data_IF_391346531333
#
_entry.id   IF_391346531333
#
_cell.length_a   1.000
_cell.length_b   1.000
_cell.length_c   1.000
_cell.angle_alpha   90.00
_cell.angle_beta   90.00
_cell.angle_gamma   90.00
#
_symmetry.space_group_name_H-M   'P 1'
#
loop_
_entity.id
_entity.type
_entity.pdbx_description
1 polymer ?
#
# COMPACT_ATOMS: atom_id res chain seq x y z
N UNK A 1 15.38 -6.12 -12.63
CA UNK A 1 15.94 -7.44 -13.04
C UNK A 1 14.59 -7.60 -13.51
N UNK A 2 14.29 -8.21 -15.02
CA UNK A 2 13.18 -9.48 -15.50
C UNK A 2 12.62 -10.69 -14.60
N UNK A 3 12.08 -11.20 -14.19
CA UNK A 3 12.12 -12.48 -14.24
C UNK A 3 11.03 -13.16 -14.99
N UNK A 4 10.99 -13.84 -16.04
CA UNK A 4 10.16 -14.43 -17.10
C UNK A 4 10.29 -15.53 -17.60
N UNK A 5 9.49 -16.27 -16.43
CA UNK A 5 8.66 -17.65 -17.52
C UNK A 5 7.07 -17.31 -17.88
N UNK A 6 7.09 -17.26 -19.12
CA UNK A 6 5.75 -17.13 -19.78
C UNK A 6 5.47 -15.76 -19.90
N UNK A 7 4.76 -15.33 -21.69
CA UNK A 7 3.89 -14.11 -21.71
C UNK A 7 4.65 -12.84 -21.53
N UNK A 8 4.42 -12.25 -20.65
CA UNK A 8 4.89 -10.47 -20.04
C UNK A 8 5.77 -10.84 -18.74
N UNK A 9 6.80 -9.61 -18.50
CA UNK A 9 7.43 -9.46 -17.48
C UNK A 9 6.79 -8.69 -16.28
N UNK A 10 7.16 -9.15 -14.91
CA UNK A 10 7.44 -8.37 -13.55
C UNK A 10 8.20 -7.32 -13.89
N UNK A 11 7.78 -6.48 -13.09
CA UNK A 11 9.19 -5.65 -13.06
C UNK A 11 9.48 -5.94 -11.60
N UNK A 12 10.33 -5.97 -11.12
CA UNK A 12 11.23 -6.04 -10.18
C UNK A 12 12.26 -4.49 -9.31
N UNK A 13 11.75 -3.85 -8.64
CA UNK A 13 12.15 -2.75 -8.25
C UNK A 13 13.32 -2.71 -7.11
N UNK A 14 14.56 -2.54 -8.07
CA UNK A 14 15.67 -2.71 -7.22
C UNK A 14 16.12 -1.96 -6.60
N UNK A 15 16.24 -1.98 -4.99
CA UNK A 15 16.35 -0.94 -3.51
C UNK A 15 18.24 -0.97 -3.25
N UNK A 16 18.77 0.51 -3.31
CA UNK A 16 20.40 0.22 -3.07
C UNK A 16 20.86 -0.65 -1.86
N UNK A 17 19.56 -0.28 -0.47
CA UNK A 17 20.48 -1.14 0.20
C UNK A 17 20.55 -2.00 0.48
N UNK A 18 19.82 -3.32 -0.35
CA UNK A 18 19.78 -4.62 -0.71
C UNK A 18 21.34 -4.18 -1.68
N UNK A 19 21.52 -3.79 -2.42
CA UNK A 19 22.98 -3.65 -3.41
C UNK A 19 23.97 -3.70 -2.60
N UNK A 20 24.19 -2.66 -1.36
CA UNK A 20 24.96 -2.34 -0.65
C UNK A 20 24.88 -3.75 0.51
N UNK A 21 24.46 -4.63 0.37
CA UNK A 21 24.78 -5.71 1.19
C UNK A 21 25.30 -7.20 0.52
N UNK A 22 26.08 -7.03 -0.58
CA UNK A 22 27.43 -7.15 -1.49
C UNK A 22 27.02 -8.64 -2.41
N UNK A 23 25.27 -8.68 -2.35
CA UNK A 23 24.39 -9.14 -3.50
C UNK A 23 25.15 -9.02 -5.10
N UNK A 24 26.24 -9.01 -5.33
CA UNK A 24 26.64 -8.54 -7.17
C UNK A 24 26.02 -9.19 -7.95
N UNK A 25 25.46 -8.50 -8.70
CA UNK A 25 24.96 -8.85 -9.99
C UNK A 25 24.77 -8.17 -11.38
N UNK A 26 25.09 -8.55 -12.43
CA UNK A 26 25.81 -8.19 -13.54
C UNK A 26 24.71 -7.43 -14.71
N UNK A 27 24.61 -6.16 -14.94
CA UNK A 27 23.90 -5.79 -15.96
C UNK A 27 24.69 -6.20 -17.57
N UNK A 28 24.06 -6.74 -17.95
CA UNK A 28 24.27 -6.64 -19.73
C UNK A 28 23.74 -5.70 -20.09
N UNK A 29 24.62 -4.74 -20.59
CA UNK A 29 24.52 -3.53 -20.86
C UNK A 29 24.00 -3.34 -22.38
N UNK A 30 23.27 -1.76 -22.44
CA UNK A 30 23.32 -1.24 -23.76
C UNK A 30 23.73 0.45 -23.13
N UNK A 31 24.92 0.80 -23.72
CA UNK A 31 25.10 2.48 -23.77
C UNK A 31 23.94 3.30 -24.15
N UNK A 32 23.89 4.65 -22.99
CA UNK A 32 23.38 5.47 -23.43
C UNK A 32 24.01 6.86 -22.91
N UNK A 33 24.56 7.59 -22.83
CA UNK A 33 25.27 8.89 -23.09
C UNK A 33 24.97 9.64 -21.25
N UNK A 34 26.31 9.89 -20.63
CA UNK A 34 25.98 11.00 -19.32
C UNK A 34 26.06 12.32 -19.97
N UNK A 35 25.45 12.96 -18.99
CA UNK A 35 25.42 14.28 -19.45
C UNK A 35 26.21 14.75 -17.72
N UNK A 36 26.98 15.67 -18.33
CA UNK A 36 28.34 16.56 -17.20
C UNK A 36 27.21 17.19 -16.08
N UNK A 37 27.26 17.16 -14.89
CA UNK A 37 27.05 18.42 -14.34
C UNK A 37 28.02 18.80 -13.60
N UNK A 38 28.16 20.23 -13.68
CA UNK A 38 29.31 20.91 -12.63
C UNK A 38 29.15 21.32 -11.22
N UNK A 39 30.42 21.18 -10.45
CA UNK A 39 30.54 21.29 -9.42
C UNK A 39 30.06 22.85 -9.04
N UNK A 40 29.34 22.97 -7.52
CA UNK A 40 29.28 24.22 -6.84
C UNK A 40 29.30 24.30 -5.45
N UNK A 41 30.39 24.46 -5.14
CA UNK A 41 30.81 24.40 -3.25
C UNK A 41 29.24 25.35 -3.06
N UNK A 42 29.33 25.16 -1.84
CA UNK A 42 28.00 26.26 -0.82
C UNK A 42 29.12 26.72 -0.19
N UNK A 43 29.19 28.53 0.00
CA UNK A 43 29.95 29.26 0.78
C UNK A 43 29.23 29.50 2.14
N UNK A 44 30.14 29.08 3.40
CA UNK A 44 29.15 29.35 4.93
C UNK A 44 29.50 31.27 4.71
N UNK A 45 28.45 31.65 5.24
CA UNK A 45 27.93 32.47 5.66
C UNK A 45 27.93 32.85 6.99
N UNK A 46 28.47 33.23 8.06
CA UNK A 46 28.00 33.34 9.39
C UNK A 46 26.93 34.81 9.32
N UNK A 47 26.20 35.36 10.12
CA UNK A 47 25.32 36.35 10.70
C UNK A 47 24.91 35.73 11.50
N UNK A 48 25.33 37.08 12.84
CA UNK A 48 24.88 36.53 14.50
C UNK A 48 23.95 37.79 14.54
N UNK A 49 22.91 36.97 15.96
CA UNK A 49 21.63 37.49 16.51
C UNK A 49 20.94 39.20 16.68
N UNK A 50 19.66 39.24 16.79
CA UNK A 50 19.39 39.87 17.56
C UNK A 50 17.93 39.17 18.17
N UNK A 51 17.45 38.31 19.78
CA UNK A 51 17.03 39.17 20.62
C UNK A 51 15.70 39.53 20.65
N UNK A 52 14.59 37.93 20.45
CA UNK A 52 13.44 38.57 22.01
C UNK A 52 12.62 37.51 22.02
N UNK A 53 13.01 37.04 23.48
CA UNK A 53 12.09 36.30 24.21
C UNK A 53 10.64 36.21 24.45
N UNK A 54 9.61 35.46 24.05
CA UNK A 54 8.16 35.67 24.46
C UNK A 54 8.03 34.01 24.71
N UNK A 55 7.54 33.82 26.18
CA UNK A 55 7.24 32.66 26.84
C UNK A 55 6.07 32.76 26.26
N UNK A 56 5.20 31.40 25.92
CA UNK A 56 4.21 31.14 25.68
C UNK A 56 3.76 30.18 26.88
N UNK A 57 3.11 30.21 27.65
CA UNK A 57 2.54 29.24 29.03
C UNK A 57 1.14 28.36 28.79
N UNK A 58 1.58 27.30 28.35
CA UNK A 58 0.14 26.62 27.79
C UNK A 58 -0.72 25.94 29.28
N UNK A 59 -1.36 26.35 29.48
CA UNK A 59 -1.92 26.07 30.87
C UNK A 59 -3.16 25.40 30.32
N UNK A 60 -2.59 23.55 30.38
CA UNK A 60 -3.47 22.49 30.16
C UNK A 60 -4.56 21.90 31.45
N UNK A 61 -5.62 22.54 31.33
CA UNK A 61 -6.87 22.51 31.92
C UNK A 61 -7.33 20.29 31.99
N UNK A 62 -6.80 19.63 33.21
CA UNK A 62 -7.50 18.55 32.97
C UNK A 62 -9.32 18.41 32.63
N UNK A 63 -9.34 18.18 31.93
CA UNK A 63 -10.79 17.82 31.54
C UNK A 63 -10.80 16.04 31.54
N UNK A 64 -11.07 15.57 32.32
CA UNK A 64 -11.66 14.17 32.17
C UNK A 64 -12.50 14.06 31.34
N UNK A 65 -12.28 13.33 30.15
CA UNK A 65 -13.25 12.47 29.33
C UNK A 65 -13.59 11.22 29.58
N UNK A 66 -14.78 11.07 30.04
CA UNK A 66 -15.22 9.53 29.67
C UNK A 66 -15.59 9.24 28.42
N UNK A 67 -14.70 8.55 27.92
CA UNK A 67 -15.20 8.07 26.97
C UNK A 67 -16.24 6.64 26.81
N UNK A 68 -17.62 6.59 25.77
CA UNK A 68 -18.03 5.56 26.01
C UNK A 68 -17.72 4.31 25.28
N UNK A 69 -17.84 3.09 26.76
CA UNK A 69 -17.19 1.99 26.29
C UNK A 69 -17.84 1.75 24.65
N UNK A 70 -16.97 1.50 23.45
CA UNK A 70 -17.07 0.41 22.71
C UNK A 70 -17.06 -1.47 22.92
N UNK A 71 -18.42 -1.83 23.22
CA UNK A 71 -18.35 -3.37 23.90
C UNK A 71 -17.73 -4.06 22.86
N UNK A 72 -16.06 -4.30 23.04
CA UNK A 72 -15.07 -5.67 22.91
C UNK A 72 -15.86 -6.40 23.42
N UNK A 73 -16.85 -7.10 22.52
CA UNK A 73 -16.99 -8.97 22.95
C UNK A 73 -15.91 -9.04 22.80
N UNK A 74 -15.56 -10.24 23.97
CA UNK A 74 -15.14 -11.64 24.10
C UNK A 74 -13.54 -11.96 24.03
N UNK A 75 -12.26 -11.66 24.46
CA UNK A 75 -11.35 -12.31 24.10
C UNK A 75 -11.49 -14.02 24.64
N UNK A 76 -11.35 -14.90 23.44
CA UNK A 76 -11.15 -16.17 23.83
C UNK A 76 -9.24 -16.01 23.19
N UNK A 77 -8.76 -16.85 24.44
CA UNK A 77 -7.74 -16.71 24.37
C UNK A 77 -6.14 -17.67 23.49
N UNK A 78 -5.29 -17.22 23.04
CA UNK A 78 -3.96 -17.58 22.76
C UNK A 78 -3.73 -17.69 21.58
N UNK A 79 -3.56 -16.45 20.60
CA UNK A 79 -3.22 -16.99 18.98
C UNK A 79 -2.19 -16.60 18.26
N UNK A 80 -0.88 -17.30 19.06
CA UNK A 80 0.58 -16.88 18.65
C UNK A 80 1.08 -17.37 17.17
N UNK A 81 0.12 -18.10 16.61
CA UNK A 81 0.37 -18.27 15.51
C UNK A 81 -0.97 -17.46 14.53
N UNK A 82 -1.80 -16.65 15.01
CA UNK A 82 -2.33 -15.63 13.92
C UNK A 82 -1.13 -14.45 13.76
N UNK A 83 -0.31 -14.29 13.94
CA UNK A 83 0.68 -13.23 14.11
C UNK A 83 1.79 -13.91 13.06
N UNK A 84 1.62 -14.74 12.86
CA UNK A 84 2.65 -15.86 11.55
C UNK A 84 2.47 -15.66 10.01
N UNK A 85 3.51 -14.93 8.95
CA UNK A 85 2.72 -14.20 7.78
C UNK A 85 3.96 -15.12 6.91
N UNK A 86 3.49 -16.50 6.58
CA UNK A 86 4.06 -17.10 5.30
C UNK A 86 4.08 -16.09 4.25
N UNK A 87 5.31 -16.56 3.53
CA UNK A 87 5.69 -15.77 2.46
C UNK A 87 6.31 -16.84 1.86
N UNK A 88 6.23 -16.61 0.48
CA UNK A 88 6.55 -17.55 -0.42
C UNK A 88 7.65 -17.29 -1.45
N UNK A 89 8.50 -17.85 -2.28
CA UNK A 89 9.32 -17.03 -3.76
C UNK A 89 8.36 -16.53 -4.31
N UNK A 90 9.12 -15.26 -5.08
CA UNK A 90 8.56 -14.93 -5.87
C UNK A 90 8.35 -15.11 -7.22
N UNK A 91 9.52 -16.45 -7.09
CA UNK A 91 8.98 -17.61 -8.67
C UNK A 91 8.19 -18.43 -8.93
N UNK A 92 7.36 -18.91 -7.29
CA UNK A 92 6.32 -19.56 -7.62
C UNK A 92 4.69 -18.80 -7.92
N UNK A 93 4.86 -17.66 -8.42
CA UNK A 93 3.53 -17.15 -9.14
C UNK A 93 3.86 -16.67 -10.60
N UNK A 94 2.60 -16.93 -11.02
CA UNK A 94 3.05 -16.12 -12.29
C UNK A 94 2.18 -14.83 -12.68
N UNK A 95 2.48 -14.51 -13.50
CA UNK A 95 1.99 -12.99 -14.48
C UNK A 95 1.82 -12.32 -15.52
N UNK A 96 0.45 -12.67 -16.25
CA UNK A 96 0.07 -11.95 -17.37
C UNK A 96 -0.66 -11.06 -17.50
N UNK A 97 -1.53 -10.34 -18.55
CA UNK A 97 -2.63 -9.26 -18.63
C UNK A 97 -3.34 -9.75 -19.26
N UNK A 98 -4.54 -9.09 -18.66
CA UNK A 98 -5.72 -8.59 -19.31
C UNK A 98 -6.16 -7.46 -20.15
N UNK A 99 -7.28 -7.29 -20.84
CA UNK A 99 -7.12 -5.96 -21.46
C UNK A 99 -7.27 -4.76 -20.04
N UNK A 100 -7.45 -3.60 -20.95
CA UNK A 100 -7.90 -2.77 -19.89
C UNK A 100 -9.61 -2.30 -19.56
N UNK A 101 -9.57 -1.91 -18.41
CA UNK A 101 -11.51 -1.46 -18.54
C UNK A 101 -11.63 -0.05 -18.71
N UNK A 102 -12.63 -0.23 -19.73
CA UNK A 102 -13.17 1.12 -20.38
C UNK A 102 -12.96 2.39 -19.16
N UNK A 103 -12.31 3.37 -19.60
CA UNK A 103 -12.10 4.75 -19.15
C UNK A 103 -13.43 5.62 -19.07
N UNK A 104 -13.58 6.37 -17.64
CA UNK A 104 -14.88 7.22 -17.74
C UNK A 104 -13.83 8.59 -17.46
N UNK A 105 -15.22 9.36 -18.84
CA UNK A 105 -14.94 10.47 -18.79
C UNK A 105 -15.34 11.69 -18.07
N UNK A 106 -15.67 11.34 -17.02
CA UNK A 106 -16.11 12.23 -15.81
C UNK A 106 -15.18 12.48 -15.02
N UNK A 107 -14.52 14.02 -14.33
CA UNK A 107 -13.52 14.27 -13.72
C UNK A 107 -13.64 13.53 -12.39
N UNK A 108 -11.99 12.76 -11.93
CA UNK A 108 -12.61 12.05 -10.50
C UNK A 108 -13.22 13.00 -9.48
N UNK A 109 -12.61 14.47 -9.67
CA UNK A 109 -13.78 15.43 -8.91
C UNK A 109 -14.74 15.39 -8.78
N UNK A 110 -15.77 15.43 -9.42
CA UNK A 110 -16.89 15.31 -10.01
C UNK A 110 -17.77 13.83 -9.51
N UNK A 111 -17.09 12.80 -9.97
CA UNK A 111 -17.70 11.50 -9.58
C UNK A 111 -17.38 11.44 -8.13
N UNK A 112 -16.21 11.56 -7.21
CA UNK A 112 -16.12 11.89 -5.74
C UNK A 112 -17.41 12.55 -5.09
N UNK A 113 -17.70 13.91 -5.55
CA UNK A 113 -18.66 14.50 -4.75
C UNK A 113 -19.96 14.00 -5.21
N UNK A 114 -20.18 13.92 -6.30
CA UNK A 114 -21.56 13.26 -7.00
C UNK A 114 -22.01 12.03 -6.26
N UNK A 115 -20.95 11.15 -5.67
CA UNK A 115 -20.70 9.74 -4.86
C UNK A 115 -21.59 10.06 -3.79
N UNK A 116 -20.70 10.53 -3.08
CA UNK A 116 -21.08 11.82 -1.54
C UNK A 116 -22.29 11.91 -1.63
N UNK A 117 -22.98 13.02 -2.04
CA UNK A 117 -23.87 13.53 -1.96
C UNK A 117 -25.25 12.68 -2.52
N UNK A 118 -25.00 11.21 -3.15
CA UNK A 118 -25.95 10.03 -3.48
C UNK A 118 -26.00 9.13 -2.35
N UNK A 119 -24.73 8.66 -1.74
CA UNK A 119 -24.80 7.66 -0.96
C UNK A 119 -23.76 7.80 0.17
N UNK A 120 -23.34 8.96 0.47
CA UNK A 120 -22.41 9.41 1.91
C UNK A 120 -21.03 9.23 1.90
N UNK A 121 -20.50 8.73 2.83
CA UNK A 121 -18.82 8.45 2.59
C UNK A 121 -18.79 7.57 2.24
N UNK A 122 -17.59 7.30 1.67
CA UNK A 122 -16.83 6.30 0.69
C UNK A 122 -16.45 5.02 1.33
N UNK A 123 -16.64 4.06 1.29
CA UNK A 123 -15.92 2.91 2.03
C UNK A 123 -14.93 2.12 0.81
N UNK A 124 -14.12 2.36 1.16
CA UNK A 124 -12.71 1.50 0.31
C UNK A 124 -12.15 0.33 1.25
N UNK A 125 -11.88 -1.08 0.13
CA UNK A 125 -10.68 -1.80 1.12
C UNK A 125 -9.91 -1.92 -0.01
N UNK A 126 -8.43 -2.33 0.68
CA UNK A 126 -7.24 -2.69 0.10
C UNK A 126 -6.30 -4.02 0.38
N UNK A 127 -6.00 -4.16 -0.16
CA UNK A 127 -4.90 -5.99 0.49
C UNK A 127 -3.31 -5.75 0.24
N UNK A 128 -2.69 -5.93 1.33
CA UNK A 128 -1.32 -6.23 1.57
C UNK A 128 -1.31 -7.61 1.31
N UNK A 129 -0.43 -7.45 0.33
CA UNK A 129 0.08 -8.95 -0.11
C UNK A 129 1.75 -9.13 -0.30
N UNK A 130 2.25 -10.21 0.38
CA UNK A 130 3.71 -10.31 0.37
C UNK A 130 4.10 -11.33 -0.45
N UNK A 131 5.59 -11.35 -0.72
CA UNK A 131 6.04 -12.57 -1.29
C UNK A 131 7.65 -12.51 -1.12
N UNK A 132 8.49 -13.20 -1.19
CA UNK A 132 9.92 -13.51 -0.92
C UNK A 132 10.18 -12.86 -2.37
N UNK A 133 11.17 -12.19 -1.94
CA UNK A 133 12.31 -12.06 -3.07
C UNK A 133 13.56 -11.70 -3.12
N UNK A 134 14.98 -12.55 -3.71
CA UNK A 134 16.46 -12.70 -2.59
C UNK A 134 16.28 -12.24 -1.04
N UNK A 135 15.53 -12.75 -0.34
CA UNK A 135 15.35 -13.48 0.91
C UNK A 135 15.26 -12.17 1.96
N UNK A 136 14.18 -11.31 1.37
CA UNK A 136 13.63 -9.84 1.81
C UNK A 136 12.27 -9.87 1.23
N UNK A 137 11.61 -9.78 2.67
CA UNK A 137 10.06 -9.45 1.77
C UNK A 137 9.46 -8.03 1.34
N UNK A 138 8.52 -8.31 0.17
CA UNK A 138 8.44 -7.62 -1.45
C UNK A 138 7.18 -7.49 -1.19
N UNK A 139 6.50 -6.06 -1.31
CA UNK A 139 4.92 -5.67 -1.23
C UNK A 139 4.30 -5.91 -2.86
N UNK A 140 3.42 -6.53 -3.64
CA UNK A 140 3.04 -6.37 -4.31
C UNK A 140 2.24 -5.07 -4.56
N UNK A 141 2.94 -4.31 -5.51
CA UNK A 141 1.99 -3.01 -6.41
C UNK A 141 1.56 -2.74 -7.52
N UNK A 142 0.05 -1.83 -7.43
CA UNK A 142 0.18 -1.69 -8.51
C UNK A 142 0.49 -0.49 -9.35
N UNK A 143 1.15 -0.48 -10.17
CA UNK A 143 1.85 1.00 -10.88
C UNK A 143 0.84 1.46 -12.15
N UNK A 144 -0.02 2.55 -12.15
CA UNK A 144 -0.35 3.15 -12.95
C UNK A 144 0.60 3.72 -13.87
N UNK A 145 0.22 3.96 -14.81
CA UNK A 145 0.89 4.48 -16.36
C UNK A 145 1.45 6.19 -15.85
N UNK A 146 1.23 7.13 -15.25
CA UNK A 146 1.20 8.05 -14.37
C UNK A 146 2.51 7.81 -12.99
N UNK A 147 2.68 6.60 -13.26
CA UNK A 147 3.78 6.27 -11.80
C UNK A 147 3.40 6.29 -10.73
N UNK A 148 1.59 6.23 -10.33
CA UNK A 148 1.62 6.28 -8.93
C UNK A 148 0.84 4.81 -8.46
N UNK A 149 1.67 4.82 -7.24
CA UNK A 149 1.41 3.10 -6.54
C UNK A 149 -0.10 2.75 -6.01
N UNK A 150 -0.44 1.82 -6.47
CA UNK A 150 -1.32 1.25 -5.32
C UNK A 150 -1.56 0.24 -5.00
N UNK A 151 -1.98 -0.26 -3.84
CA UNK A 151 -2.51 -1.95 -3.07
C UNK A 151 -3.88 -2.00 -3.88
N UNK A 152 -3.52 -3.35 -4.67
CA UNK A 152 -5.11 -4.08 -4.81
C UNK A 152 -6.02 -3.58 -4.18
N UNK A 153 -7.17 -3.73 -4.35
CA UNK A 153 -8.66 -3.49 -3.75
C UNK A 153 -9.33 -1.70 -4.51
N UNK A 154 -10.49 -1.67 -3.70
CA UNK A 154 -11.38 -0.67 -3.95
C UNK A 154 -12.46 -0.40 -3.18
N UNK A 155 -13.56 0.91 -4.12
CA UNK A 155 -14.59 1.07 -3.06
C UNK A 155 -15.61 0.17 -3.09
N UNK A 156 -16.29 -0.70 -1.93
CA UNK A 156 -17.62 -1.21 -1.62
C UNK A 156 -18.25 -0.75 -1.93
N UNK A 157 -19.84 -1.29 -2.10
CA UNK A 157 -20.99 -1.40 -2.87
C UNK A 157 -22.07 -1.16 -1.73
N UNK A 158 -22.80 -0.44 -1.66
CA UNK A 158 -23.20 -0.52 -0.33
C UNK A 158 -24.16 -1.83 0.05
N UNK A 159 -23.82 -1.64 1.59
CA UNK A 159 -24.38 -3.01 2.18
C UNK A 159 -23.23 -4.44 1.75
N UNK A 160 -22.23 -4.33 1.23
CA UNK A 160 -21.24 -4.95 0.81
C UNK A 160 -20.47 -5.14 2.13
N UNK A 161 -20.14 -6.35 2.54
CA UNK A 161 -18.97 -6.59 3.29
C UNK A 161 -17.27 -6.32 3.14
N UNK A 162 -16.85 -5.80 3.93
CA UNK A 162 -15.15 -5.53 3.79
C UNK A 162 -14.55 -6.77 3.05
N UNK A 163 -14.49 -7.80 3.73
CA UNK A 163 -13.68 -9.36 3.15
C UNK A 163 -14.67 -9.64 1.76
N UNK A 164 -15.86 -9.64 1.50
CA UNK A 164 -16.41 -10.05 0.11
C UNK A 164 -16.41 -8.92 -0.69
N UNK A 165 -16.47 -7.69 -0.77
CA UNK A 165 -15.82 -6.64 -1.50
C UNK A 165 -14.06 -6.78 -1.68
N UNK A 166 -13.27 -6.65 -0.83
CA UNK A 166 -12.08 -7.17 -1.00
C UNK A 166 -11.71 -7.93 -2.06
N UNK A 167 -12.29 -9.78 -1.59
CA UNK A 167 -12.31 -10.52 -2.76
C UNK A 167 -12.97 -10.20 -4.34
N UNK A 168 -13.99 -9.73 -4.21
CA UNK A 168 -14.17 -8.92 -5.42
C UNK A 168 -13.44 -8.28 -6.48
N UNK A 169 -13.08 -7.19 -5.46
CA UNK A 169 -11.47 -6.29 -6.24
C UNK A 169 -10.55 -7.04 -6.28
N UNK A 170 -10.30 -7.83 -5.50
CA UNK A 170 -8.94 -8.76 -6.26
C UNK A 170 -8.76 -9.68 -7.07
N UNK A 171 -10.71 -10.57 -7.25
CA UNK A 171 -10.37 -11.03 -8.44
C UNK A 171 -10.68 -10.02 -9.90
N UNK A 172 -11.17 -8.88 -9.68
CA UNK A 172 -12.09 -7.95 -11.08
C UNK A 172 -10.66 -7.33 -10.76
N UNK A 173 -9.33 -6.84 -10.37
CA UNK A 173 -7.77 -6.27 -10.78
C UNK A 173 -6.38 -7.41 -10.86
N UNK A 174 -6.61 -8.75 -10.50
CA UNK A 174 -5.26 -9.40 -10.21
C UNK A 174 -5.50 -10.94 -10.51
N UNK A 175 -6.57 -11.14 -11.13
CA UNK A 175 -7.59 -12.68 -11.33
C UNK A 175 -8.08 -12.72 -12.11
N UNK A 176 -8.13 -13.55 -13.33
CA UNK A 176 -8.32 -14.31 -14.60
C UNK A 176 -9.95 -14.28 -14.40
N UNK A 177 -10.71 -13.38 -15.36
CA UNK A 177 -12.42 -13.46 -15.39
C UNK A 177 -12.82 -14.71 -15.78
N UNK A 178 -12.21 -15.69 -15.63
CA UNK A 178 -12.69 -17.38 -16.06
C UNK A 178 -13.33 -17.79 -14.60
N UNK A 179 -14.36 -18.45 -14.59
CA UNK A 179 -15.17 -19.01 -13.34
C UNK A 179 -14.32 -20.42 -13.47
N UNK A 180 -13.79 -20.72 -13.78
CA UNK A 180 -13.19 -22.35 -13.76
C UNK A 180 -12.06 -22.20 -12.71
N UNK A 181 -11.26 -20.69 -13.02
CA UNK A 181 -9.91 -20.82 -12.08
C UNK A 181 -10.03 -19.99 -11.08
N UNK A 182 -11.07 -19.91 -10.25
CA UNK A 182 -11.72 -18.46 -9.62
C UNK A 182 -10.45 -18.82 -8.31
N UNK A 183 -9.65 -18.08 -8.46
CA UNK A 183 -9.17 -17.57 -6.94
C UNK A 183 -9.19 -17.32 -5.74
N UNK A 184 -9.03 -18.60 -4.83
CA UNK A 184 -10.07 -18.35 -3.55
C UNK A 184 -8.88 -17.20 -2.82
N UNK A 185 -8.83 -16.07 -2.62
CA UNK A 185 -8.11 -15.29 -1.41
C UNK A 185 -8.49 -15.23 0.16
N UNK A 186 -7.74 -15.49 0.49
CA UNK A 186 -7.29 -16.10 2.10
C UNK A 186 -7.23 -14.30 2.62
N UNK A 187 -7.91 -13.54 2.91
CA UNK A 187 -8.13 -12.29 3.83
C UNK A 187 -8.01 -12.59 5.16
N UNK A 188 -7.10 -11.88 5.98
CA UNK A 188 -7.24 -11.77 6.71
C UNK A 188 -7.53 -10.87 7.66
N UNK A 189 -7.66 -10.44 8.95
CA UNK A 189 -7.69 -9.29 10.04
C UNK A 189 -7.40 -7.85 9.01
N UNK A 190 -8.18 -6.68 9.70
CA UNK A 190 -7.90 -5.84 9.50
C UNK A 190 -6.71 -5.05 9.81
N UNK A 191 -5.51 -4.98 9.29
CA UNK A 191 -4.39 -4.15 9.83
C UNK A 191 -4.31 -2.68 10.08
N UNK A 192 -5.58 -2.00 9.58
CA UNK A 192 -5.31 -0.60 9.46
C UNK A 192 -6.33 0.31 8.82
N UNK A 193 -6.69 1.48 9.15
CA UNK A 193 -7.82 1.95 8.67
C UNK A 193 -7.06 3.68 8.94
N UNK A 194 -7.72 4.34 7.86
CA UNK A 194 -7.58 5.75 7.17
C UNK A 194 -8.02 6.73 6.69
N UNK A 195 -8.33 7.49 7.10
CA UNK A 195 -9.79 8.26 6.80
C UNK A 195 -9.33 9.62 5.79
N UNK A 196 -10.29 10.49 5.28
CA UNK A 196 -10.34 11.69 4.47
C UNK A 196 -11.35 12.57 4.84
N UNK A 197 -10.71 13.86 5.33
CA UNK A 197 -11.75 14.61 5.37
C UNK A 197 -12.28 15.76 4.64
N UNK A 198 -11.51 15.53 3.44
CA UNK A 198 -11.62 15.99 1.73
C UNK A 198 -11.20 15.51 1.20
N UNK A 199 -12.05 15.47 -0.23
CA UNK A 199 -11.95 14.57 -1.52
C UNK A 199 -10.68 14.70 -2.00
N UNK A 200 -9.35 15.55 -1.68
CA UNK A 200 -8.55 16.37 -2.25
C UNK A 200 -7.29 16.29 -1.00
N UNK A 201 -7.58 16.09 0.53
CA UNK A 201 -6.61 15.99 1.30
C UNK A 201 -6.18 14.12 1.29
N UNK A 202 -4.64 14.16 2.19
CA UNK A 202 -4.11 13.36 2.53
C UNK A 202 -4.92 12.63 3.53
N UNK A 203 -4.73 11.09 3.53
CA UNK A 203 -5.77 10.46 4.49
C UNK A 203 -4.66 10.13 5.46
N UNK A 204 -5.18 10.06 6.77
CA UNK A 204 -4.49 9.90 8.04
C UNK A 204 -5.31 8.97 8.54
N UNK A 205 -4.17 7.97 9.37
CA UNK A 205 -4.22 7.16 10.39
C UNK A 205 -5.06 7.24 11.80
N UNK A 206 -6.10 8.31 11.69
CA UNK A 206 -6.96 8.25 13.02
C UNK A 206 -8.63 8.98 12.58
N UNK A 207 -8.90 9.17 13.26
CA UNK A 207 -10.83 9.69 13.40
C UNK A 207 -10.34 10.56 13.73
N UNK A 208 -10.96 11.64 12.52
CA UNK A 208 -10.81 13.18 13.08
C UNK A 208 -11.67 14.03 14.16
N UNK A 209 -11.19 14.84 14.93
CA UNK A 209 -12.19 15.72 16.06
C UNK A 209 -13.60 15.41 15.55
N UNK A 210 -14.22 14.98 16.30
CA UNK A 210 -15.78 15.19 16.28
C UNK A 210 -16.43 16.30 15.54
N UNK A 211 -17.38 16.37 14.60
CA UNK A 211 -17.60 17.73 14.02
C UNK A 211 -17.51 17.65 11.90
N UNK A 212 -15.81 16.66 11.62
CA UNK A 212 -15.48 16.81 10.29
C UNK A 212 -16.48 15.79 9.79
N UNK A 213 -16.86 16.21 8.59
CA UNK A 213 -17.82 15.27 7.62
C UNK A 213 -16.27 14.57 6.98
N UNK A 214 -16.64 13.11 7.16
CA UNK A 214 -15.50 12.39 6.70
C UNK A 214 -15.91 11.60 5.08
N UNK A 215 -14.86 12.21 4.08
CA UNK A 215 -15.37 11.39 3.04
C UNK A 215 -15.11 10.13 2.18
N UNK A 216 -13.54 9.69 2.69
CA UNK A 216 -13.86 8.42 2.74
C UNK A 216 -12.63 7.55 4.22
N UNK A 217 -12.71 6.26 4.01
CA UNK A 217 -12.37 5.22 4.98
C UNK A 217 -11.92 4.40 4.37
N UNK A 218 -10.70 4.06 4.25
CA UNK A 218 -9.91 3.15 3.68
C UNK A 218 -9.64 2.38 4.48
N UNK A 219 -9.41 0.82 4.37
CA UNK A 219 -9.54 -0.07 5.74
C UNK A 219 -8.40 -0.94 4.61
N UNK A 220 -7.43 -1.81 5.70
CA UNK A 220 -5.94 -2.17 4.95
C UNK A 220 -6.10 -4.11 5.36
N UNK A 221 -6.11 -4.83 4.28
CA UNK A 221 -6.23 -6.32 5.28
C UNK A 221 -4.89 -6.56 4.40
N UNK A 222 -4.54 -7.49 5.63
CA UNK A 222 -3.48 -8.78 4.79
C UNK A 222 -3.96 -9.66 4.10
N UNK A 223 -3.64 -10.18 3.01
CA UNK A 223 -4.03 -11.07 2.05
C UNK A 223 -2.99 -12.73 1.73
N UNK A 224 -2.90 -13.61 2.83
CA UNK A 224 -2.17 -14.44 2.56
C UNK A 224 -2.21 -15.30 0.94
N UNK A 225 -0.71 -15.56 0.37
CA UNK A 225 -0.92 -15.93 -0.83
C UNK A 225 -0.74 -17.96 0.03
N UNK A 226 -1.01 -18.78 -1.09
CA UNK A 226 -0.45 -19.62 -1.60
C UNK A 226 1.05 -19.79 -2.17
N UNK A 227 1.67 -21.16 -1.93
CA UNK A 227 2.86 -21.26 -3.10
C UNK A 227 3.04 -21.07 -3.83
N UNK A 228 1.85 -21.42 -4.75
CA UNK A 228 2.21 -21.03 -6.42
C UNK A 228 0.30 -20.41 -6.67
N UNK A 229 0.27 -19.28 -7.15
CA UNK A 229 -0.36 -19.00 -7.86
C UNK A 229 -0.66 -17.64 -9.30
N UNK A 230 -1.34 -17.54 -9.89
CA UNK A 230 -1.35 -17.00 -11.45
C UNK A 230 -2.07 -15.33 -10.51
N UNK A 231 -1.22 -14.18 -11.41
CA UNK A 231 -1.73 -12.99 -11.26
C UNK A 231 -1.79 -12.30 -12.69
N UNK A 232 -3.48 -12.48 -13.42
CA UNK A 232 -3.94 -11.63 -14.18
C UNK A 232 -4.08 -10.03 -14.26
N UNK A 233 -2.71 -9.41 -14.81
CA UNK A 233 -3.54 -7.73 -14.28
C UNK A 233 -3.79 -7.07 -15.46
N UNK A 234 -4.97 -5.70 -15.47
CA UNK A 234 -5.09 -5.30 -16.17
C UNK A 234 -4.25 -4.34 -17.10
N UNK A 235 -4.31 -4.14 -18.30
CA UNK A 235 -2.70 -3.26 -18.91
C UNK A 235 -2.71 -2.02 -19.26
N UNK A 236 -3.55 -1.42 -17.96
CA UNK A 236 -3.34 -0.29 -17.70
C UNK A 236 -2.62 -0.19 -16.31
N UNK A 237 -2.18 -1.10 -15.37
CA UNK A 237 -1.39 -0.95 -14.80
C UNK A 237 -0.05 -2.12 -14.95
N UNK A 238 0.90 -1.75 -13.76
CA UNK A 238 1.90 -2.85 -13.65
C UNK A 238 2.14 -3.34 -12.48
N UNK A 239 2.24 -4.86 -12.72
CA UNK A 239 2.30 -5.16 -11.19
C UNK A 239 3.91 -5.40 -10.72
N UNK A 240 4.37 -4.95 -9.67
CA UNK A 240 5.35 -4.53 -8.95
C UNK A 240 5.90 -5.44 -7.85
N UNK A 241 6.60 -6.14 -7.20
CA UNK A 241 7.41 -6.17 -6.49
C UNK A 241 8.13 -5.54 -5.68
N UNK A 242 8.17 -4.51 -4.58
CA UNK A 242 8.67 -3.56 -3.97
C UNK A 242 9.34 -4.08 -2.80
N UNK A 243 10.38 -3.94 -2.17
CA UNK A 243 11.25 -4.45 -1.00
C UNK A 243 10.46 -3.40 0.35
N UNK A 244 9.75 -4.25 1.04
CA UNK A 244 9.17 -3.32 1.95
C UNK A 244 10.29 -2.19 2.92
N UNK A 245 11.08 -2.50 3.14
CA UNK A 245 12.52 -1.17 3.43
C UNK A 245 12.13 -0.23 2.86
N UNK A 246 12.37 -0.37 1.20
CA UNK A 246 12.31 1.22 0.31
C UNK A 246 10.50 2.42 0.44
N UNK A 247 9.68 1.19 1.04
CA UNK A 247 8.55 1.78 1.39
C UNK A 247 8.49 2.87 2.55
N UNK A 248 9.72 2.79 3.33
CA UNK A 248 9.35 3.10 4.89
C UNK A 248 9.71 4.57 4.96
N UNK A 249 9.17 5.59 5.51
CA UNK A 249 9.15 6.90 5.20
C UNK A 249 9.25 7.88 3.96
N UNK A 250 8.69 7.21 2.84
CA UNK A 250 8.76 7.25 1.61
C UNK A 250 7.38 7.29 0.96
N UNK A 251 6.61 8.65 1.95
CA UNK A 251 5.32 9.21 1.70
C UNK A 251 5.39 9.68 -0.23
N UNK A 252 6.54 10.17 -0.35
CA UNK A 252 6.80 11.34 -1.62
C UNK A 252 6.61 10.43 -2.72
N UNK A 253 6.96 9.35 -3.17
CA UNK A 253 6.28 8.34 -3.96
C UNK A 253 5.61 7.24 -3.64
N UNK A 254 5.17 6.63 -2.65
CA UNK A 254 4.26 5.70 -2.09
C UNK A 254 3.03 6.29 -1.50
N UNK A 255 2.80 7.44 -1.26
CA UNK A 255 1.84 8.03 -0.43
C UNK A 255 1.78 7.42 0.71
N UNK A 256 0.64 8.52 1.40
CA UNK A 256 1.08 7.97 3.38
C UNK A 256 0.59 6.51 3.41
N UNK A 257 -0.31 6.18 3.03
CA UNK A 257 -1.30 3.98 3.60
C UNK A 257 0.21 2.94 3.08
N UNK A 258 0.70 3.37 1.53
CA UNK A 258 1.66 2.27 1.74
C UNK A 258 3.27 2.95 2.38
N UNK A 259 3.45 3.96 2.46
CA UNK A 259 4.71 4.10 3.44
C UNK A 259 4.16 4.08 4.99
N UNK A 260 3.14 3.74 5.29
CA UNK A 260 2.64 3.50 6.68
C UNK A 260 2.81 1.46 6.84
N UNK A 261 2.85 1.09 5.96
CA UNK A 261 2.34 -0.42 6.23
C UNK A 261 4.06 -1.25 6.49
N UNK A 262 5.34 -0.55 6.26
CA UNK A 262 6.39 -1.23 7.05
C UNK A 262 6.04 -1.05 8.61
N UNK A 263 5.95 -0.19 9.20
CA UNK A 263 5.22 0.14 10.48
C UNK A 263 4.19 -0.95 10.86
N UNK A 264 3.07 -0.65 10.58
CA UNK A 264 2.19 -2.07 10.15
C UNK A 264 2.18 -3.53 10.23
N UNK A 265 3.49 -3.49 9.27
CA UNK A 265 3.93 -5.28 9.18
C UNK A 265 4.89 -5.88 10.78
N UNK A 266 5.31 -4.45 11.36
CA UNK A 266 6.35 -4.73 12.23
C UNK A 266 5.97 -6.13 13.35
N UNK A 267 4.65 -5.92 13.68
CA UNK A 267 4.17 -6.51 14.78
C UNK A 267 3.42 -8.21 14.07
N UNK A 268 3.77 -8.45 12.85
CA UNK A 268 3.89 -10.00 12.58
C UNK A 268 5.13 -10.54 12.50
N UNK A 269 5.25 -11.32 12.45
CA UNK A 269 6.70 -12.54 12.13
C UNK A 269 6.51 -13.20 11.10
N UNK A 270 7.01 -12.82 9.97
CA UNK A 270 7.51 -12.60 8.31
C UNK A 270 7.99 -14.23 8.21
N UNK A 271 7.57 -15.28 8.14
CA UNK A 271 8.23 -16.41 7.36
C UNK A 271 8.37 -17.12 6.17
N UNK A 272 9.67 -16.71 5.70
CA UNK A 272 9.90 -16.94 4.42
C UNK A 272 10.32 -18.73 4.24
N UNK A 273 8.86 -18.99 3.46
CA UNK A 273 8.76 -20.41 3.19
C UNK A 273 10.02 -20.48 2.14
N UNK A 274 10.96 -21.59 2.03
CA UNK A 274 11.53 -22.18 1.51
C UNK A 274 10.94 -23.43 0.33
N UNK A 275 10.45 -23.12 -0.62
CA UNK A 275 10.27 -24.41 -1.96
C UNK A 275 11.65 -25.11 -2.49
#
# INVERSE_FOLDING_TARGET
MKLARGGESMWIVECEELKASGQAWTTVGSKSQEPKVQNVRPRLRKTRNHHNSTSIHLVLTRTTIQMPILNTGDRSGNSDGDLVVDIYPLSGYYFSSKPAAASNDRTLADRLKSNYDAHGMRTCVQAVILVELFKHPHLLLLQTKNFKYKLPGGRLRPGESDITGLKRKLLSKISADDDNYRTNWEVSECIGTWWKSDFEALPYPYVPSRGKTLKECTKIFLVKLPSNQDFVVRKDFKLLAVPVCQLDENCKTYGSIIAGLPQLLSRFSINMVRT
#
